data_IF_148240539788
#
_entry.id   IF_148240539788
#
_cell.length_a   1.000
_cell.length_b   1.000
_cell.length_c   1.000
_cell.angle_alpha   90.00
_cell.angle_beta   90.00
_cell.angle_gamma   90.00
#
_symmetry.space_group_name_H-M   'P 1'
#
loop_
_entity.id
_entity.type
_entity.pdbx_description
1 polymer ?
#
# COMPACT_ATOMS: atom_id res chain seq x y z
N UNK A 1 8.35 6.03 -17.39
CA UNK A 1 6.80 5.60 -17.21
C UNK A 1 6.10 6.03 -15.85
N UNK A 2 4.97 7.02 -16.19
CA UNK A 2 3.98 6.71 -14.98
C UNK A 2 3.68 6.10 -14.28
N UNK A 3 3.80 5.63 -12.84
CA UNK A 3 3.12 4.29 -12.04
C UNK A 3 2.30 5.35 -10.86
N UNK A 4 1.10 4.73 -10.72
CA UNK A 4 0.60 4.90 -9.80
C UNK A 4 -0.06 3.89 -8.94
N UNK A 5 -0.08 3.85 -7.78
CA UNK A 5 -0.72 2.58 -7.03
C UNK A 5 -1.40 3.25 -5.88
N UNK A 6 -2.16 2.61 -5.38
CA UNK A 6 -3.57 3.14 -4.49
C UNK A 6 -3.06 1.93 -3.31
N UNK A 7 -3.05 1.82 -2.19
CA UNK A 7 -3.37 1.09 -1.21
C UNK A 7 -4.65 1.54 -0.16
N UNK A 8 -5.10 0.95 0.19
CA UNK A 8 -6.43 1.14 1.15
C UNK A 8 -6.24 1.36 2.80
N UNK A 9 -5.27 0.70 3.28
CA UNK A 9 -4.86 0.47 4.10
C UNK A 9 -3.56 1.50 4.28
N UNK A 10 -2.97 1.16 5.88
CA UNK A 10 -2.08 2.18 6.78
C UNK A 10 -0.65 1.71 6.44
N UNK A 11 -0.42 -0.05 5.77
CA UNK A 11 1.36 -0.57 5.50
C UNK A 11 1.07 -0.78 4.20
N UNK A 12 1.88 -1.00 3.14
CA UNK A 12 2.14 -1.34 1.64
C UNK A 12 3.61 -2.38 1.95
N UNK A 13 3.59 -3.64 1.54
CA UNK A 13 4.61 -3.98 1.00
C UNK A 13 5.23 -4.68 2.25
N UNK A 14 3.57 -5.55 3.57
CA UNK A 14 4.22 -5.59 4.32
C UNK A 14 4.31 -7.66 4.27
N UNK A 15 4.74 -8.13 4.82
CA UNK A 15 5.00 -9.37 4.80
C UNK A 15 3.58 -10.26 5.71
N UNK A 16 2.67 -10.47 4.93
CA UNK A 16 1.63 -11.49 5.68
C UNK A 16 2.05 -13.14 6.05
N UNK A 17 3.50 -13.42 5.28
CA UNK A 17 3.95 -14.71 6.03
C UNK A 17 4.63 -14.60 7.40
N UNK A 18 4.72 -13.13 7.51
CA UNK A 18 5.91 -12.96 8.72
C UNK A 18 4.78 -13.11 9.97
N UNK A 19 3.41 -12.59 9.61
CA UNK A 19 2.96 -12.08 11.06
C UNK A 19 3.02 -13.21 12.18
N UNK A 20 3.14 -14.66 11.61
CA UNK A 20 2.95 -16.26 12.83
C UNK A 20 4.38 -15.47 13.95
N UNK A 21 5.59 -15.25 12.99
CA UNK A 21 6.55 -14.93 13.69
C UNK A 21 6.84 -13.88 14.47
N UNK A 22 6.33 -12.46 14.22
CA UNK A 22 5.94 -11.19 15.04
C UNK A 22 4.89 -11.89 16.60
N UNK A 23 3.81 -12.47 15.97
CA UNK A 23 2.78 -12.85 17.17
C UNK A 23 3.40 -13.99 18.24
N UNK A 24 4.52 -14.88 17.60
CA UNK A 24 5.32 -15.75 18.02
C UNK A 24 6.80 -14.96 19.01
N UNK A 25 6.73 -13.81 18.69
CA UNK A 25 8.33 -13.18 19.46
C UNK A 25 9.28 -13.56 18.87
N UNK A 26 9.56 -14.53 17.45
CA UNK A 26 10.85 -14.41 16.51
C UNK A 26 10.94 -13.01 15.78
N UNK A 27 10.22 -12.14 15.60
CA UNK A 27 9.89 -11.03 14.95
C UNK A 27 9.94 -9.63 16.20
N UNK A 28 10.62 -8.92 16.71
CA UNK A 28 10.45 -8.10 17.54
C UNK A 28 9.68 -6.68 17.29
N UNK A 29 9.47 -6.33 16.31
CA UNK A 29 8.44 -5.25 15.68
C UNK A 29 8.06 -5.99 14.54
N UNK A 30 7.10 -5.06 14.43
CA UNK A 30 5.15 -5.17 13.35
C UNK A 30 5.86 -4.61 11.93
N UNK A 31 6.77 -3.43 12.45
CA UNK A 31 7.62 -2.29 11.42
C UNK A 31 9.06 -3.58 10.75
N UNK A 32 9.26 -4.32 11.32
CA UNK A 32 10.54 -5.19 10.33
C UNK A 32 9.88 -6.14 9.66
N UNK A 33 8.37 -6.36 9.35
CA UNK A 33 7.58 -6.89 8.85
C UNK A 33 7.76 -6.09 7.05
N UNK A 34 7.94 -5.02 7.18
CA UNK A 34 7.63 -4.01 6.01
C UNK A 34 8.78 -4.11 5.43
N UNK A 35 8.14 -4.71 4.10
CA UNK A 35 9.84 -5.23 3.01
C UNK A 35 10.26 -2.89 1.95
N UNK A 36 9.00 -2.89 2.18
CA UNK A 36 9.57 -0.80 1.55
C UNK A 36 8.51 -0.17 2.11
N UNK A 37 8.81 1.40 2.51
CA UNK A 37 8.23 1.94 3.30
C UNK A 37 7.21 3.16 2.06
N UNK A 38 6.42 3.42 2.10
CA UNK A 38 5.97 4.62 1.11
C UNK A 38 6.77 5.52 0.67
N UNK A 39 7.66 6.11 1.12
CA UNK A 39 8.67 6.55 0.95
C UNK A 39 9.95 6.26 0.25
N UNK A 40 9.97 5.20 0.38
CA UNK A 40 10.96 3.84 -0.82
C UNK A 40 10.27 3.80 -1.75
N UNK A 41 8.74 3.76 -2.68
CA UNK A 41 8.09 3.60 -3.29
C UNK A 41 8.69 4.63 -4.04
N UNK A 42 8.27 6.16 -3.43
CA UNK A 42 8.33 7.24 -3.81
C UNK A 42 10.04 7.72 -4.43
N UNK A 43 10.56 7.41 -4.26
CA UNK A 43 12.11 7.28 -4.87
C UNK A 43 12.60 6.22 -5.88
N UNK A 44 11.33 5.72 -6.29
CA UNK A 44 11.49 4.66 -7.19
C UNK A 44 10.59 4.92 -8.77
N UNK A 45 9.83 6.33 -8.45
CA UNK A 45 9.26 6.95 -9.34
C UNK A 45 7.64 6.44 -9.63
N UNK A 46 7.72 5.65 -8.65
CA UNK A 46 5.89 5.40 -7.52
C UNK A 46 5.29 5.97 -6.87
N UNK A 47 3.90 6.86 -7.74
CA UNK A 47 3.07 7.47 -6.94
C UNK A 47 2.69 6.73 -5.78
N UNK A 48 3.05 6.28 -4.90
CA UNK A 48 2.04 5.06 -3.99
C UNK A 48 0.93 6.55 -3.30
N UNK A 49 -0.28 6.31 -3.28
CA UNK A 49 -1.46 6.73 -2.63
C UNK A 49 -2.27 5.72 -1.15
N UNK A 50 -1.29 6.35 -0.27
CA UNK A 50 -2.14 5.50 0.60
C UNK A 50 -3.29 6.08 1.06
N UNK A 51 -4.08 5.10 1.64
CA UNK A 51 -5.46 5.18 2.64
C UNK A 51 -6.48 5.57 1.05
N UNK A 52 -6.32 5.47 0.09
CA UNK A 52 -6.84 5.57 -0.93
C UNK A 52 -7.55 4.08 -1.91
N UNK A 53 -8.65 3.99 -1.70
CA UNK A 53 -10.09 3.02 -1.88
C UNK A 53 -10.19 3.44 -3.68
N UNK A 54 -9.90 2.80 -4.41
CA UNK A 54 -10.53 2.57 -5.88
C UNK A 54 -11.78 1.59 -5.49
N UNK A 55 -12.92 2.34 -5.74
CA UNK A 55 -14.32 2.18 -5.95
C UNK A 55 -14.48 1.62 -7.32
N UNK A 56 -14.09 2.11 -8.54
CA UNK A 56 -14.85 1.62 -9.38
C UNK A 56 -13.96 1.40 -10.68
N UNK A 57 -14.12 1.27 -11.75
CA UNK A 57 -13.43 0.92 -12.54
C UNK A 57 -14.51 1.35 -13.91
N UNK A 58 -13.85 2.12 -14.91
CA UNK A 58 -14.30 2.30 -16.22
C UNK A 58 -13.34 1.52 -17.35
N UNK A 59 -13.33 0.49 -17.71
CA UNK A 59 -12.98 -0.16 -18.55
C UNK A 59 -12.89 0.61 -20.16
N UNK A 60 -13.58 0.83 -20.45
CA UNK A 60 -14.17 1.64 -21.77
C UNK A 60 -13.15 2.75 -22.03
N UNK A 61 -13.76 4.05 -21.09
CA UNK A 61 -12.90 4.90 -20.79
C UNK A 61 -11.75 4.97 -20.18
N UNK A 62 -10.95 3.87 -19.55
CA UNK A 62 -9.57 3.39 -19.41
C UNK A 62 -9.60 4.78 -17.85
N UNK A 63 -10.68 4.59 -17.09
CA UNK A 63 -10.82 5.77 -15.70
C UNK A 63 -11.02 4.82 -14.76
N UNK A 64 -9.86 4.99 -13.66
CA UNK A 64 -10.21 4.78 -12.18
C UNK A 64 -11.31 5.42 -11.29
N UNK A 65 -12.42 5.39 -10.20
CA UNK A 65 -12.06 6.38 -9.68
C UNK A 65 -12.25 5.75 -8.02
N UNK A 66 -10.89 6.60 -7.57
CA UNK A 66 -10.27 6.28 -6.14
C UNK A 66 -11.18 7.64 -5.17
N UNK A 67 -11.16 6.83 -3.55
CA UNK A 67 -11.74 7.65 -2.54
C UNK A 67 -10.76 7.59 -1.66
N UNK A 68 -10.02 8.60 -1.48
CA UNK A 68 -9.59 8.84 -0.17
C UNK A 68 -9.90 9.22 0.87
N UNK A 69 -9.78 7.94 1.97
CA UNK A 69 -9.91 7.49 2.90
C UNK A 69 -9.44 8.84 4.54
N UNK A 70 -8.88 9.39 3.87
CA UNK A 70 -8.32 10.84 5.00
C UNK A 70 -8.78 11.66 4.99
N UNK A 71 -9.86 12.03 3.58
CA UNK A 71 -10.00 13.30 3.53
C UNK A 71 -11.73 12.95 3.46
N UNK A 72 -12.58 12.09 2.76
CA UNK A 72 -13.82 11.43 3.13
C UNK A 72 -13.91 10.08 2.16
#
# INVERSE_FOLDING_TARGET
>A
LEIVAFERGHFTSYSACGIPYWVGGDVEARDELIARTPEEHRERDIDLRMRTEVTELDVAGQRVKALDRESG
#
